data_IF_825746924540
#
_entry.id   IF_825746924540
#
_cell.length_a   1.000
_cell.length_b   1.000
_cell.length_c   1.000
_cell.angle_alpha   90.00
_cell.angle_beta   90.00
_cell.angle_gamma   90.00
#
_symmetry.space_group_name_H-M   'P 1'
#
loop_
_entity.id
_entity.type
_entity.pdbx_description
1 polymer ?
#
# COMPACT_ATOMS: atom_id res chain seq x y z
N UNK A 1 -17.51 19.69 0.93
CA UNK A 1 -16.28 18.95 0.13
C UNK A 1 -16.69 18.41 -1.40
N UNK A 2 -16.26 19.21 -2.33
CA UNK A 2 -16.66 19.20 -3.63
C UNK A 2 -15.68 17.31 -4.41
N UNK A 3 -16.66 16.82 -4.24
CA UNK A 3 -15.76 15.26 -4.57
C UNK A 3 -15.70 15.23 -6.05
N UNK A 4 -16.04 16.21 -6.97
CA UNK A 4 -15.43 15.68 -8.19
C UNK A 4 -13.99 16.54 -8.71
N UNK A 5 -13.62 17.81 -8.12
CA UNK A 5 -12.52 18.34 -8.35
C UNK A 5 -11.52 16.66 -7.49
N UNK A 6 -11.70 16.66 -6.45
CA UNK A 6 -10.91 15.31 -5.75
C UNK A 6 -10.77 14.06 -7.11
N UNK A 7 -11.81 13.79 -7.30
CA UNK A 7 -12.01 12.42 -8.55
C UNK A 7 -10.88 13.12 -9.66
N UNK A 8 -11.09 14.11 -10.59
CA UNK A 8 -11.05 14.86 -11.60
C UNK A 8 -9.31 14.82 -11.69
N UNK A 9 -8.78 15.45 -10.07
CA UNK A 9 -6.91 15.53 -9.68
C UNK A 9 -6.78 14.32 -9.55
N UNK A 10 -7.41 13.05 -9.38
CA UNK A 10 -6.92 12.04 -8.88
C UNK A 10 -6.65 11.08 -10.78
N UNK A 11 -7.77 11.28 -11.58
CA UNK A 11 -8.02 10.60 -12.39
C UNK A 11 -6.54 11.24 -13.81
N UNK A 12 -6.43 12.84 -13.78
CA UNK A 12 -5.18 13.75 -13.89
C UNK A 12 -3.98 12.99 -13.73
N UNK A 13 -4.01 12.67 -12.42
CA UNK A 13 -2.45 12.08 -11.90
C UNK A 13 -2.26 10.54 -12.38
N UNK A 14 -3.51 9.75 -12.81
CA UNK A 14 -3.32 8.52 -12.99
C UNK A 14 -2.83 8.31 -14.45
N UNK A 15 -3.61 9.29 -15.52
CA UNK A 15 -3.39 9.65 -16.41
C UNK A 15 -2.19 9.91 -17.08
N UNK A 16 -1.39 10.68 -16.36
CA UNK A 16 -0.33 11.69 -16.78
C UNK A 16 0.98 10.39 -15.52
N UNK A 17 0.84 9.64 -14.87
CA UNK A 17 1.48 8.52 -14.68
C UNK A 17 1.76 7.46 -15.33
N UNK A 18 0.63 6.94 -16.41
CA UNK A 18 0.44 5.85 -16.68
C UNK A 18 1.17 5.96 -18.14
N UNK A 19 1.07 7.17 -18.71
CA UNK A 19 1.90 7.67 -19.76
C UNK A 19 3.18 7.73 -19.82
N UNK A 20 4.02 8.00 -18.59
CA UNK A 20 5.53 8.02 -18.46
C UNK A 20 5.99 7.17 -17.93
N UNK A 21 5.09 5.96 -16.80
CA UNK A 21 6.27 4.77 -16.35
C UNK A 21 5.50 3.87 -17.16
N UNK A 22 6.34 2.95 -17.24
CA UNK A 22 6.54 1.40 -16.58
C UNK A 22 6.66 0.71 -15.93
N UNK A 23 6.91 1.56 -14.63
CA UNK A 23 7.20 0.32 -13.37
C UNK A 23 6.36 1.15 -12.59
N UNK A 24 6.12 0.47 -11.30
CA UNK A 24 5.54 1.28 -10.20
C UNK A 24 5.68 0.46 -8.57
N UNK A 25 5.48 1.42 -7.96
CA UNK A 25 5.77 1.00 -6.36
C UNK A 25 4.97 1.66 -5.49
N UNK A 26 4.06 0.95 -4.58
CA UNK A 26 3.09 1.18 -3.92
C UNK A 26 3.56 1.53 -2.26
N UNK A 27 3.23 2.89 -2.31
CA UNK A 27 4.34 3.59 -1.09
C UNK A 27 4.20 3.49 0.31
N UNK A 28 3.11 2.73 0.64
CA UNK A 28 2.28 2.76 2.11
C UNK A 28 1.34 1.75 2.03
N UNK A 29 0.78 1.90 1.03
CA UNK A 29 -0.37 0.57 1.07
C UNK A 29 -0.44 -0.89 0.82
N UNK A 30 0.75 -1.12 1.07
CA UNK A 30 1.74 -2.57 0.84
C UNK A 30 2.14 -2.67 2.17
N UNK A 31 2.70 -1.73 2.73
CA UNK A 31 3.21 -2.47 4.48
C UNK A 31 2.62 -2.98 5.16
N UNK A 32 3.16 -3.09 6.20
CA UNK A 32 2.46 -4.22 7.27
C UNK A 32 1.59 -3.54 8.22
N UNK A 33 1.78 -2.29 8.62
CA UNK A 33 1.30 -1.92 9.47
C UNK A 33 -0.12 -1.06 8.50
N UNK A 34 -0.10 -0.76 7.27
CA UNK A 34 -1.05 -0.50 6.32
C UNK A 34 -2.16 -1.74 6.12
N UNK A 35 -1.45 -2.99 6.01
CA UNK A 35 -2.64 -3.89 5.78
C UNK A 35 -3.13 -5.41 6.93
N UNK A 36 -2.29 -4.63 8.26
CA UNK A 36 -2.74 -5.31 9.37
C UNK A 36 -2.43 -4.86 10.41
N UNK A 37 -2.93 -4.01 10.64
CA UNK A 37 -3.12 -3.06 12.32
C UNK A 37 -3.45 -3.65 13.19
N UNK A 38 -4.03 -4.48 13.05
CA UNK A 38 -4.70 -5.48 14.19
C UNK A 38 -4.09 -6.85 13.94
N UNK A 39 -3.59 -7.82 14.79
CA UNK A 39 -2.63 -8.75 14.36
C UNK A 39 -4.32 -9.84 13.75
N UNK A 40 -4.06 -10.55 12.82
CA UNK A 40 -4.88 -11.97 11.94
C UNK A 40 -5.84 -10.89 11.18
N UNK A 41 -6.23 -9.17 11.25
CA UNK A 41 -6.93 -8.56 10.49
C UNK A 41 -6.17 -8.28 9.24
N UNK A 42 -6.12 -8.71 8.42
CA UNK A 42 -5.91 -8.67 6.96
C UNK A 42 -6.63 -7.79 6.23
N UNK A 43 -6.44 -6.73 5.29
CA UNK A 43 -6.96 -6.09 4.78
C UNK A 43 -5.66 -5.53 3.68
N UNK A 44 -6.49 -5.95 2.07
CA UNK A 44 -5.50 -5.54 1.18
C UNK A 44 -6.48 -4.54 0.23
N UNK A 45 -7.41 -4.50 0.46
CA UNK A 45 -8.17 -3.80 -0.32
C UNK A 45 -7.71 -2.29 -1.29
N UNK A 46 -7.00 -1.38 -0.60
CA UNK A 46 -6.41 -0.42 -1.01
C UNK A 46 -5.60 -0.66 -2.20
N UNK A 47 -4.64 -1.83 -1.96
CA UNK A 47 -3.67 -2.15 -2.42
C UNK A 47 -4.09 -2.88 -3.59
N UNK A 48 -4.87 -3.73 -3.48
CA UNK A 48 -5.65 -4.38 -4.36
C UNK A 48 -6.10 -3.58 -5.89
N UNK A 49 -6.94 -2.39 -5.20
CA UNK A 49 -7.88 -1.33 -6.27
C UNK A 49 -5.94 -1.07 -7.16
N UNK A 50 -5.24 -0.29 -6.44
CA UNK A 50 -3.39 0.17 -6.58
C UNK A 50 -3.11 -0.97 -7.95
N UNK A 51 -2.95 -1.72 -7.04
CA UNK A 51 -2.90 -3.11 -8.43
C UNK A 51 -3.67 -3.44 -9.69
N UNK A 52 -5.10 -2.85 -9.60
CA UNK A 52 -5.88 -3.48 -10.79
C UNK A 52 -5.37 -1.95 -11.87
N UNK A 53 -5.06 -0.97 -11.07
CA UNK A 53 -5.16 0.12 -12.26
C UNK A 53 -3.22 0.17 -12.92
N UNK A 54 -2.36 -0.18 -11.89
CA UNK A 54 -1.15 -0.94 -12.53
C UNK A 54 -1.24 -1.86 -13.92
N UNK A 55 -2.19 -2.79 -12.81
CA UNK A 55 -2.28 -4.41 -14.43
C UNK A 55 -3.10 -3.71 -15.30
N UNK A 56 -4.25 -2.69 -15.53
CA UNK A 56 -4.87 -2.36 -16.03
C UNK A 56 -3.70 -1.56 -17.64
N UNK A 57 -2.65 -1.14 -16.90
CA UNK A 57 -1.78 0.10 -17.71
C UNK A 57 -0.70 -1.14 -18.06
N UNK A 58 -0.57 -2.10 -17.99
CA UNK A 58 0.50 -3.34 -18.15
C UNK A 58 1.66 -2.96 -17.77
N UNK A 59 1.83 -1.91 -16.47
CA UNK A 59 2.91 -2.02 -15.30
C UNK A 59 3.41 -2.65 -14.51
N UNK A 60 4.27 -2.83 -14.15
CA UNK A 60 5.15 -3.86 -13.54
C UNK A 60 5.04 -2.79 -12.18
N UNK A 61 4.53 -3.94 -11.13
CA UNK A 61 4.79 -3.69 -9.61
C UNK A 61 6.12 -4.01 -9.39
N UNK A 62 6.65 -3.71 -8.11
CA UNK A 62 7.52 -3.80 -7.40
C UNK A 62 7.15 -3.67 -5.78
N UNK A 63 6.95 -4.67 -4.65
CA UNK A 63 6.45 -4.61 -3.59
C UNK A 63 7.56 -3.93 -2.63
N UNK A 64 7.11 -2.87 -1.99
CA UNK A 64 8.14 -2.17 -0.80
C UNK A 64 6.75 -1.87 0.23
N UNK A 65 7.11 -2.46 1.55
CA UNK A 65 7.97 -3.63 2.12
C UNK A 65 7.54 -4.82 2.46
N UNK A 66 7.07 -5.98 3.04
CA UNK A 66 6.97 -6.77 3.76
C UNK A 66 7.38 -6.50 5.65
N UNK A 67 8.67 -6.08 5.72
CA UNK A 67 9.14 -5.87 6.92
C UNK A 67 10.13 -4.61 6.93
N UNK A 68 10.44 -4.06 8.18
CA UNK A 68 10.74 -2.42 8.07
C UNK A 68 11.05 -2.49 9.38
N UNK A 69 12.44 -2.52 9.88
CA UNK A 69 12.93 -2.64 11.20
C UNK A 69 12.37 -1.23 11.89
N UNK A 70 12.35 0.17 11.20
CA UNK A 70 11.65 1.39 12.13
C UNK A 70 10.23 0.77 12.94
N UNK A 71 10.71 0.95 13.86
CA UNK A 71 9.27 1.04 15.22
C UNK A 71 8.18 2.09 15.12
N UNK A 72 8.35 3.09 14.26
CA UNK A 72 6.94 3.51 13.94
C UNK A 72 6.37 3.19 12.17
N UNK A 73 7.00 2.67 11.39
CA UNK A 73 6.15 1.16 10.61
C UNK A 73 6.25 0.19 11.24
N UNK A 74 6.23 -0.29 12.35
CA UNK A 74 5.93 -1.73 12.63
C UNK A 74 4.70 -1.54 13.38
N UNK A 75 3.59 -2.60 12.69
CA UNK A 75 2.36 -2.54 13.55
C UNK A 75 2.42 -2.70 15.16
N UNK A 76 1.79 -2.19 16.20
CA UNK A 76 1.79 -1.93 17.25
C UNK A 76 1.95 -3.22 18.13
N UNK A 77 1.06 -4.24 17.62
CA UNK A 77 0.97 -5.72 18.11
C UNK A 77 1.97 -6.60 18.06
N UNK A 78 2.81 -5.98 16.74
CA UNK A 78 4.14 -7.11 16.40
C UNK A 78 5.17 -6.36 17.69
N UNK A 79 5.04 -5.38 18.08
CA UNK A 79 5.96 -4.98 18.93
C UNK A 79 5.93 -5.01 20.55
N UNK A 80 4.52 -5.47 20.74
CA UNK A 80 4.29 -5.81 21.69
C UNK A 80 3.98 -6.97 22.01
N UNK A 81 4.56 -8.35 21.22
CA UNK A 81 4.85 -9.75 21.16
C UNK A 81 6.25 -9.87 22.13
N UNK A 82 6.32 -10.89 22.72
CA UNK A 82 6.89 -11.65 23.89
C UNK A 82 7.82 -12.68 23.09
N UNK A 83 8.42 -13.36 24.20
CA UNK A 83 9.88 -14.17 23.74
C UNK A 83 9.10 -15.49 23.29
N UNK A 84 7.89 -16.23 23.70
CA UNK A 84 7.53 -17.14 23.39
C UNK A 84 6.32 -17.08 21.87
N UNK A 85 6.37 -15.67 21.91
CA UNK A 85 4.91 -15.31 20.92
C UNK A 85 6.03 -14.76 19.37
N UNK A 86 7.29 -14.85 19.33
CA UNK A 86 8.75 -14.49 18.53
C UNK A 86 9.17 -15.86 18.10
N UNK A 87 8.62 -16.95 18.19
CA UNK A 87 9.44 -18.23 18.26
C UNK A 87 8.56 -18.90 17.36
#
# INVERSE_FOLDING_TARGET
MDVGRIEYSTQLIKNWFAKRFNAAVIENELKWYAIEPDQGQVNYTIADNMLEFIRANQIIARGRNIFWEDPKYTPQWVRDLTGPELQ
#
